data_IF_265288123879
#
_entry.id   IF_265288123879
#
_cell.length_a   1.000
_cell.length_b   1.000
_cell.length_c   1.000
_cell.angle_alpha   90.00
_cell.angle_beta   90.00
_cell.angle_gamma   90.00
#
_symmetry.space_group_name_H-M   'P 1'
#
loop_
_entity.id
_entity.type
_entity.pdbx_description
1 polymer ?
#
# COMPACT_ATOMS: atom_id res chain seq x y z
N UNK A 1 -0.06 -29.19 5.08
CA UNK A 1 -0.43 -28.11 5.64
C UNK A 1 -1.72 -28.16 6.03
N UNK A 2 -2.72 -27.87 4.78
CA UNK A 2 -4.03 -28.31 5.11
C UNK A 2 -4.42 -29.74 6.15
N UNK A 3 -3.59 -31.02 5.69
CA UNK A 3 -3.86 -32.24 6.24
C UNK A 3 -3.34 -31.78 7.81
N UNK A 4 -2.37 -31.07 8.09
CA UNK A 4 -2.08 -30.83 9.86
C UNK A 4 -3.23 -30.34 10.02
N UNK A 5 -3.94 -29.58 9.88
CA UNK A 5 -5.09 -28.70 10.13
C UNK A 5 -6.38 -29.65 10.66
N UNK A 6 -6.49 -30.01 9.21
CA UNK A 6 -7.33 -30.79 9.61
C UNK A 6 -7.48 -32.72 10.70
N UNK A 7 -6.10 -32.93 11.03
CA UNK A 7 -5.42 -33.64 12.15
C UNK A 7 -5.50 -32.86 13.39
N UNK A 8 -5.90 -31.28 13.70
CA UNK A 8 -5.98 -30.39 14.66
C UNK A 8 -4.94 -29.84 15.14
N UNK A 9 -3.99 -29.43 14.31
CA UNK A 9 -3.10 -28.82 14.46
C UNK A 9 -3.60 -27.19 14.25
N UNK A 10 -3.30 -26.10 14.47
CA UNK A 10 -3.73 -24.85 14.60
C UNK A 10 -2.86 -23.63 13.95
N UNK A 11 -2.42 -24.81 12.45
CA UNK A 11 -1.96 -23.68 11.55
C UNK A 11 -2.92 -22.82 10.48
N UNK A 12 -2.53 -21.71 11.26
CA UNK A 12 -3.42 -20.49 10.64
C UNK A 12 -2.78 -19.60 10.00
N UNK A 13 -1.10 -19.29 9.05
CA UNK A 13 -0.44 -18.79 8.39
C UNK A 13 0.79 -19.86 8.13
N UNK A 14 0.98 -19.44 6.42
CA UNK A 14 2.05 -19.76 6.02
C UNK A 14 2.86 -18.67 5.62
N UNK A 15 4.13 -18.81 5.69
CA UNK A 15 5.24 -18.11 4.98
C UNK A 15 6.00 -18.42 3.80
N UNK A 16 5.67 -17.91 2.79
CA UNK A 16 6.36 -18.57 1.54
C UNK A 16 7.28 -17.44 1.17
N UNK A 17 8.82 -17.75 1.61
CA UNK A 17 9.56 -16.69 1.08
C UNK A 17 10.32 -17.16 -0.02
N UNK A 18 9.55 -17.61 -1.51
CA UNK A 18 10.07 -17.88 -2.54
C UNK A 18 9.21 -17.77 -3.29
N UNK A 19 9.78 -17.15 -4.64
CA UNK A 19 9.20 -17.07 -6.04
C UNK A 19 10.00 -17.46 -7.19
N UNK A 20 9.34 -17.13 -8.52
CA UNK A 20 9.93 -17.25 -9.77
C UNK A 20 9.21 -18.28 -10.10
N UNK A 21 8.54 -18.38 -11.85
CA UNK A 21 7.97 -19.20 -12.45
C UNK A 21 6.97 -18.72 -12.92
N UNK A 22 6.37 -19.61 -13.97
CA UNK A 22 4.96 -18.68 -14.82
C UNK A 22 3.99 -19.49 -13.69
N UNK A 23 2.54 -19.17 -13.99
CA UNK A 23 1.57 -19.06 -13.62
C UNK A 23 1.56 -21.00 -13.65
N UNK A 24 0.88 -21.63 -12.74
CA UNK A 24 0.63 -23.01 -12.04
C UNK A 24 -0.71 -22.69 -11.58
N UNK A 25 -2.21 -23.50 -12.19
CA UNK A 25 -3.03 -23.75 -12.11
C UNK A 25 -3.03 -24.28 -10.72
N UNK A 26 -2.27 -25.78 -10.64
CA UNK A 26 -2.51 -26.67 -9.28
C UNK A 26 -1.32 -26.24 -8.14
N UNK A 27 -0.67 -24.96 -8.55
CA UNK A 27 -0.22 -23.98 -7.20
C UNK A 27 -1.61 -23.17 -6.78
N UNK A 28 -2.12 -22.57 -7.40
CA UNK A 28 -3.11 -21.27 -7.42
C UNK A 28 -4.10 -21.93 -6.81
N UNK A 29 -4.66 -23.57 -6.88
CA UNK A 29 -5.87 -24.42 -6.24
C UNK A 29 -5.43 -24.55 -5.29
N UNK A 30 -3.91 -25.07 -4.85
CA UNK A 30 -3.54 -25.40 -3.60
C UNK A 30 -3.40 -24.28 -2.58
N UNK A 31 -3.15 -22.81 -3.16
CA UNK A 31 -3.14 -21.94 -2.31
C UNK A 31 -4.55 -22.16 -1.75
N UNK A 32 -5.58 -21.33 -2.65
CA UNK A 32 -6.96 -21.35 -3.15
C UNK A 32 -7.59 -22.02 -1.51
N UNK A 33 -7.37 -23.65 -1.85
CA UNK A 33 -7.65 -24.59 -0.84
C UNK A 33 -7.46 -24.17 0.48
N UNK A 34 -5.77 -23.65 1.01
CA UNK A 34 -5.82 -23.30 2.23
C UNK A 34 -6.27 -21.96 2.53
N UNK A 35 -6.85 -21.22 1.86
CA UNK A 35 -7.57 -19.61 2.15
C UNK A 35 -9.09 -20.33 2.96
N UNK A 36 -9.21 -21.70 1.75
CA UNK A 36 -10.70 -22.16 2.06
C UNK A 36 -11.11 -22.52 3.95
N UNK A 37 -10.13 -23.31 4.56
CA UNK A 37 -9.75 -23.60 5.40
C UNK A 37 -9.50 -22.40 6.72
N UNK A 38 -9.46 -21.48 5.77
CA UNK A 38 -8.87 -20.09 7.04
C UNK A 38 -7.07 -19.92 7.40
N UNK A 39 -6.61 -20.35 6.08
CA UNK A 39 -5.06 -20.20 6.49
C UNK A 39 -4.77 -18.75 5.38
N UNK A 40 -4.05 -18.17 6.27
CA UNK A 40 -3.60 -16.63 5.37
C UNK A 40 -2.26 -17.23 4.72
N UNK A 41 -2.03 -17.33 3.50
CA UNK A 41 -0.54 -17.06 2.66
C UNK A 41 0.23 -15.95 2.48
N UNK A 42 1.40 -15.96 3.16
CA UNK A 42 1.81 -14.82 2.97
C UNK A 42 3.10 -14.71 2.10
N UNK A 43 3.54 -14.26 1.15
CA UNK A 43 4.82 -14.57 0.44
C UNK A 43 5.28 -13.25 -0.09
N UNK A 44 6.58 -13.27 -0.50
CA UNK A 44 7.60 -12.50 -0.72
C UNK A 44 7.22 -11.69 -2.36
N UNK A 45 7.31 -10.83 -2.43
CA UNK A 45 6.59 -10.56 -4.07
C UNK A 45 7.96 -10.47 -4.73
N UNK A 46 8.97 -10.99 -4.72
CA UNK A 46 10.49 -11.33 -5.59
C UNK A 46 11.47 -9.80 -5.69
N UNK A 47 12.46 -10.57 -6.32
CA UNK A 47 13.66 -8.94 -6.04
C UNK A 47 14.09 -9.02 -7.48
N UNK A 48 13.22 -8.86 -8.13
CA UNK A 48 13.92 -8.45 -10.02
C UNK A 48 14.47 -9.94 -10.37
N UNK A 49 14.74 -9.34 -11.78
CA UNK A 49 15.53 -10.25 -12.42
C UNK A 49 16.83 -10.40 -11.96
N UNK A 50 17.71 -10.81 -13.19
CA UNK A 50 19.06 -10.59 -13.28
C UNK A 50 19.89 -9.61 -13.04
N UNK A 51 19.38 -8.65 -13.26
CA UNK A 51 19.74 -7.28 -13.12
C UNK A 51 19.58 -6.67 -11.50
N UNK A 52 18.55 -7.66 -10.69
CA UNK A 52 18.61 -7.58 -9.43
C UNK A 52 17.84 -5.64 -9.13
N UNK A 53 17.24 -5.30 -9.95
CA UNK A 53 16.39 -4.29 -10.20
C UNK A 53 14.64 -4.82 -10.03
N UNK A 54 13.82 -3.96 -8.90
CA UNK A 54 12.61 -4.60 -9.05
C UNK A 54 11.63 -4.47 -10.06
N UNK A 55 11.23 -5.13 -10.27
CA UNK A 55 10.36 -5.21 -11.74
C UNK A 55 8.58 -5.36 -11.33
N UNK A 56 8.10 -4.33 -11.83
CA UNK A 56 6.36 -4.17 -11.43
C UNK A 56 5.60 -5.28 -12.05
N UNK A 57 5.32 -6.42 -11.27
CA UNK A 57 4.61 -7.62 -11.40
C UNK A 57 3.38 -7.70 -11.61
N UNK A 58 2.86 -6.12 -11.56
CA UNK A 58 1.24 -6.16 -12.71
C UNK A 58 1.86 -6.40 -14.24
N UNK A 59 2.69 -6.01 -14.69
CA UNK A 59 3.10 -6.06 -16.23
C UNK A 59 3.90 -7.70 -16.21
N UNK A 60 4.70 -8.22 -15.54
CA UNK A 60 5.18 -9.16 -15.65
C UNK A 60 5.29 -10.40 -14.37
N UNK A 61 4.50 -10.91 -14.43
CA UNK A 61 3.89 -11.82 -13.24
C UNK A 61 4.92 -12.51 -12.96
N UNK A 62 4.95 -11.81 -11.00
CA UNK A 62 5.46 -13.31 -10.69
C UNK A 62 5.21 -13.79 -9.72
N UNK A 63 4.94 -15.32 -9.54
CA UNK A 63 4.02 -16.01 -8.73
C UNK A 63 5.03 -17.10 -7.66
N UNK A 64 4.18 -16.94 -6.42
CA UNK A 64 2.88 -16.80 -6.13
C UNK A 64 2.38 -15.19 -5.77
N UNK A 65 3.66 -14.42 -5.76
CA UNK A 65 3.05 -12.82 -5.57
C UNK A 65 1.74 -12.55 -6.41
N UNK A 66 1.69 -13.22 -7.34
CA UNK A 66 0.69 -12.29 -8.38
C UNK A 66 -0.93 -12.84 -8.09
N UNK A 67 -0.54 -14.10 -7.56
CA UNK A 67 -1.92 -14.79 -7.15
C UNK A 67 -3.09 -13.26 -5.88
N UNK A 68 -2.27 -12.55 -5.27
CA UNK A 68 -2.61 -11.78 -4.33
C UNK A 68 -3.90 -10.87 -5.07
N UNK A 69 -3.65 -10.49 -6.01
CA UNK A 69 -4.64 -9.67 -7.11
C UNK A 69 -6.14 -10.30 -6.89
N UNK A 70 -5.78 -11.61 -7.17
CA UNK A 70 -7.36 -12.79 -7.12
C UNK A 70 -7.70 -13.64 -5.75
N UNK A 71 -6.86 -14.00 -4.97
CA UNK A 71 -7.13 -14.98 -3.95
C UNK A 71 -6.89 -13.87 -2.91
N UNK A 72 -8.51 -14.24 -2.08
CA UNK A 72 -8.12 -13.51 -0.80
C UNK A 72 -7.99 -13.25 0.62
N UNK A 73 -6.57 -15.06 0.54
CA UNK A 73 -5.91 -15.47 1.37
C UNK A 73 -4.43 -14.80 1.39
N UNK A 74 -4.10 -14.58 -0.09
CA UNK A 74 -2.56 -14.39 -0.04
C UNK A 74 -2.31 -12.61 0.34
N UNK A 75 -0.85 -12.68 0.81
CA UNK A 75 -0.84 -11.33 0.97
C UNK A 75 0.51 -11.30 0.62
N UNK A 76 0.57 -10.83 -0.58
CA UNK A 76 2.00 -10.47 -1.20
C UNK A 76 3.01 -9.33 -0.59
N UNK A 77 4.10 -9.54 -0.31
CA UNK A 77 5.01 -8.34 0.63
C UNK A 77 6.32 -8.11 -0.11
N UNK A 78 5.95 -6.52 -0.36
CA UNK A 78 7.34 -5.52 -0.75
C UNK A 78 8.13 -5.40 0.26
N UNK A 79 9.01 -5.18 -0.03
CA UNK A 79 10.57 -4.88 0.99
C UNK A 79 10.73 -3.13 0.74
N UNK A 80 10.84 -2.67 1.89
CA UNK A 80 11.59 -1.32 2.31
C UNK A 80 12.45 -1.32 3.34
N UNK A 81 13.15 -0.52 2.77
CA UNK A 81 14.72 0.02 3.72
C UNK A 81 14.28 0.75 5.11
N UNK A 82 15.54 1.21 5.88
CA UNK A 82 15.08 1.96 7.33
C UNK A 82 14.55 3.38 7.21
N UNK A 83 14.88 4.02 5.53
CA UNK A 83 14.00 5.52 4.91
C UNK A 83 12.61 5.05 4.76
N UNK A 84 12.13 3.78 4.73
CA UNK A 84 10.42 4.02 4.42
C UNK A 84 10.34 3.77 2.81
N UNK A 85 11.79 3.85 2.31
CA UNK A 85 11.64 4.00 0.45
C UNK A 85 11.38 2.36 0.25
N UNK A 86 10.97 2.01 -0.92
CA UNK A 86 10.75 0.84 -1.44
C UNK A 86 12.48 -0.19 -1.63
N UNK A 87 12.69 -1.32 -1.67
CA UNK A 87 14.42 -0.95 -1.84
C UNK A 87 14.95 -1.28 -3.00
N UNK A 88 15.58 -1.16 -4.08
CA UNK A 88 16.14 -0.53 -5.06
C UNK A 88 15.64 -2.25 -5.96
N UNK A 89 16.05 -3.27 -5.11
CA UNK A 89 15.68 -4.72 -5.86
C UNK A 89 14.15 -5.40 -5.81
N UNK A 90 13.12 -4.62 -4.99
CA UNK A 90 11.56 -5.16 -4.47
C UNK A 90 10.98 -4.85 -5.72
N UNK A 91 10.44 -6.01 -6.22
CA UNK A 91 9.71 -6.43 -6.75
C UNK A 91 8.19 -5.52 -6.40
N UNK A 92 7.48 -4.58 -7.07
CA UNK A 92 6.12 -4.38 -6.79
C UNK A 92 5.07 -4.41 -7.87
N UNK A 93 3.39 -3.99 -7.28
CA UNK A 93 2.89 -4.14 -8.38
C UNK A 93 1.34 -3.53 -7.77
N UNK A 94 0.55 -2.61 -8.42
CA UNK A 94 -0.02 -2.10 -7.57
C UNK A 94 -1.27 -3.33 -7.19
N UNK A 95 -1.60 -3.76 -7.93
CA UNK A 95 -2.95 -4.91 -7.86
C UNK A 95 -2.51 -6.14 -7.29
N UNK A 96 -0.93 -6.58 -7.67
CA UNK A 96 -0.34 -7.66 -7.34
C UNK A 96 0.01 -7.78 -5.60
N UNK A 97 0.70 -6.61 -5.32
CA UNK A 97 1.48 -6.40 -4.33
C UNK A 97 0.32 -5.94 -3.03
N UNK A 98 0.41 -6.61 -2.20
CA UNK A 98 -0.55 -5.91 -1.10
C UNK A 98 -0.13 -4.84 -0.18
N UNK A 99 1.09 -5.18 0.63
CA UNK A 99 1.31 -4.20 1.95
C UNK A 99 3.25 -3.96 1.36
N UNK A 100 3.97 -3.47 2.52
CA UNK A 100 5.30 -3.05 2.38
C UNK A 100 5.94 -4.18 4.16
N UNK A 101 6.89 -4.36 4.21
CA UNK A 101 7.44 -4.57 5.21
C UNK A 101 9.02 -4.55 5.30
N UNK A 102 9.82 -4.29 6.10
CA UNK A 102 11.04 -4.11 6.04
C UNK A 102 11.92 -5.12 5.73
N UNK A 103 12.90 -4.91 4.68
CA UNK A 103 13.27 -6.31 3.76
C UNK A 103 15.10 -5.89 3.67
N UNK A 104 15.31 -4.78 3.89
CA UNK A 104 16.76 -4.81 3.64
C UNK A 104 17.68 -4.51 4.84
N UNK A 105 18.41 -5.17 4.89
CA UNK A 105 19.25 -5.11 6.41
C UNK A 105 19.14 -5.81 7.46
N UNK A 106 17.87 -7.00 7.46
CA UNK A 106 17.59 -7.44 8.58
C UNK A 106 18.04 -7.98 9.04
N UNK A 107 18.51 -8.23 10.46
CA UNK A 107 19.11 -9.05 11.48
C UNK A 107 17.96 -10.40 11.49
N UNK A 108 18.70 -11.19 11.70
CA UNK A 108 17.74 -12.53 12.12
C UNK A 108 18.52 -13.95 12.14
N UNK A 109 18.42 -15.03 13.03
CA UNK A 109 18.72 -15.95 13.40
C UNK A 109 19.41 -16.82 12.08
N UNK A 110 20.58 -17.41 12.25
CA UNK A 110 20.86 -18.05 11.42
C UNK A 110 21.70 -19.54 11.70
N UNK A 111 21.28 -20.64 10.74
CA UNK A 111 22.19 -21.81 11.12
C UNK A 111 22.95 -21.91 12.23
N UNK A 112 23.84 -22.85 13.06
CA UNK A 112 24.58 -22.61 14.06
C UNK A 112 24.57 -21.78 15.38
N UNK A 113 23.33 -21.38 15.50
CA UNK A 113 23.06 -20.76 16.98
C UNK A 113 23.55 -19.76 17.73
N UNK A 114 24.51 -19.23 17.47
CA UNK A 114 25.45 -18.02 17.86
C UNK A 114 25.94 -16.82 17.63
N UNK A 115 25.21 -16.94 15.75
CA UNK A 115 25.37 -15.84 14.79
C UNK A 115 23.85 -15.39 14.51
N UNK A 116 23.71 -14.13 14.48
CA UNK A 116 23.27 -13.74 13.49
C UNK A 116 23.31 -12.82 12.37
N UNK A 117 22.77 -12.64 11.33
CA UNK A 117 23.31 -12.07 10.41
C UNK A 117 22.19 -10.89 9.11
N UNK A 118 22.40 -9.98 9.26
CA UNK A 118 21.69 -9.20 7.98
C UNK A 118 21.77 -9.69 6.76
N UNK A 119 20.01 -9.99 6.20
CA UNK A 119 19.98 -10.02 5.09
C UNK A 119 18.89 -9.66 4.15
N UNK A 120 19.01 -9.56 3.26
CA UNK A 120 18.10 -8.12 2.18
C UNK A 120 17.61 -9.17 0.94
N UNK A 121 15.74 -8.60 1.32
CA UNK A 121 15.24 -9.37 0.22
C UNK A 121 13.82 -9.12 0.33
N UNK A 122 12.75 -9.15 0.05
CA UNK A 122 11.52 -9.77 0.22
C UNK A 122 11.07 -10.88 0.88
N UNK A 123 12.45 -11.87 1.21
CA UNK A 123 11.78 -13.33 1.78
C UNK A 123 12.01 -12.70 3.40
N UNK A 124 13.07 -11.68 3.47
CA UNK A 124 12.71 -10.93 5.11
C UNK A 124 11.48 -10.07 5.66
N UNK A 125 11.15 -9.66 4.41
CA UNK A 125 9.65 -8.78 4.51
C UNK A 125 8.80 -9.58 5.15
N UNK A 126 8.07 -10.93 4.21
CA UNK A 126 6.90 -11.63 3.88
C UNK A 126 7.15 -11.92 5.48
N UNK A 127 8.20 -12.74 6.09
CA UNK A 127 7.66 -13.64 7.71
C UNK A 127 7.69 -11.83 8.73
N UNK A 128 7.80 -10.87 8.57
CA UNK A 128 7.51 -9.63 9.58
C UNK A 128 5.57 -9.99 9.07
N UNK A 129 4.96 -9.45 8.11
CA UNK A 129 3.41 -9.38 7.72
C UNK A 129 3.18 -11.18 8.46
N UNK A 130 3.59 -12.16 8.26
CA UNK A 130 3.58 -13.68 8.53
C UNK A 130 3.41 -13.37 10.14
N UNK A 131 4.42 -13.02 11.04
CA UNK A 131 4.27 -12.67 12.37
C UNK A 131 2.68 -11.59 12.87
N UNK A 132 2.90 -10.73 11.95
CA UNK A 132 1.48 -9.54 12.16
C UNK A 132 0.77 -10.56 12.10
N UNK A 133 0.21 -11.35 11.17
CA UNK A 133 -1.02 -12.30 10.35
C UNK A 133 -1.18 -13.06 11.38
N UNK A 134 -0.20 -14.17 12.06
CA UNK A 134 -0.37 -14.53 12.98
C UNK A 134 -0.33 -14.14 14.67
N UNK A 135 -0.33 -12.79 15.33
CA UNK A 135 -0.57 -12.00 15.85
C UNK A 135 -2.04 -11.40 16.13
N UNK A 136 -2.41 -11.37 15.21
CA UNK A 136 -4.30 -11.05 14.82
C UNK A 136 -5.18 -12.43 14.68
N UNK A 137 -4.32 -13.24 14.58
CA UNK A 137 -5.42 -14.66 14.97
C UNK A 137 -5.28 -15.03 16.18
N UNK A 138 -3.83 -14.37 17.03
CA UNK A 138 -3.89 -15.74 18.26
C UNK A 138 -4.45 -14.33 19.25
N UNK A 139 -5.28 -12.96 18.86
CA UNK A 139 -6.23 -12.07 19.37
C UNK A 139 -7.79 -12.29 19.05
N UNK A 140 -7.88 -12.73 17.54
CA UNK A 140 -8.97 -12.54 17.29
C UNK A 140 -9.31 -13.79 16.58
N UNK A 141 -9.26 -14.88 16.85
CA UNK A 141 -9.23 -16.18 16.12
C UNK A 141 -10.18 -17.00 14.87
N UNK A 142 -11.12 -15.31 15.35
CA UNK A 142 -12.48 -15.93 14.41
C UNK A 142 -12.57 -15.23 12.99
N UNK A 143 -11.36 -14.67 13.01
CA UNK A 143 -10.96 -13.32 11.89
C UNK A 143 -11.13 -14.68 10.43
N UNK A 144 -11.48 -14.30 9.53
CA UNK A 144 -10.94 -15.05 8.34
C UNK A 144 -10.00 -14.89 7.37
N UNK A 145 -9.30 -15.37 6.92
CA UNK A 145 -8.28 -15.27 6.29
C UNK A 145 -8.16 -13.77 5.52
N UNK A 146 -9.22 -13.81 4.52
CA UNK A 146 -9.66 -12.43 3.76
C UNK A 146 -9.80 -11.34 4.98
N UNK A 147 -10.35 -11.73 5.87
CA UNK A 147 -10.45 -10.20 6.84
C UNK A 147 -8.89 -10.13 7.49
N UNK A 148 -8.21 -10.64 7.99
CA UNK A 148 -6.49 -10.75 7.89
C UNK A 148 -6.17 -9.60 7.18
N UNK A 149 -6.47 -9.71 5.72
CA UNK A 149 -5.77 -9.41 4.70
C UNK A 149 -6.01 -8.21 4.51
N UNK A 150 -7.25 -7.83 4.59
CA UNK A 150 -7.85 -6.73 4.44
C UNK A 150 -7.76 -5.86 5.14
N UNK A 151 -7.69 -5.73 6.62
CA UNK A 151 -7.57 -5.37 7.93
C UNK A 151 -5.51 -4.73 7.61
N UNK A 152 -5.12 -6.01 7.33
CA UNK A 152 -3.95 -5.72 7.23
C UNK A 152 -3.55 -4.08 6.42
N UNK A 153 -3.93 -4.06 5.09
CA UNK A 153 -4.17 -3.19 4.16
C UNK A 153 -4.54 -2.46 4.46
N UNK A 154 -5.76 -2.28 4.80
CA UNK A 154 -6.33 -1.10 5.60
C UNK A 154 -5.75 -0.15 6.87
N UNK A 155 -5.04 -0.61 7.12
CA UNK A 155 -3.99 -0.25 8.80
C UNK A 155 -2.65 -0.11 8.34
N UNK A 156 -2.23 -0.31 7.40
CA UNK A 156 -0.98 -0.14 6.60
C UNK A 156 -0.42 1.40 7.07
N UNK A 157 0.74 1.46 7.40
CA UNK A 157 1.30 3.34 7.85
C UNK A 157 1.45 3.60 6.39
N UNK A 158 1.07 4.80 5.91
CA UNK A 158 1.51 4.99 4.62
C UNK A 158 2.18 5.77 4.57
N UNK A 159 2.87 5.79 3.25
CA UNK A 159 4.25 5.98 2.89
C UNK A 159 4.75 6.25 1.29
N UNK A 160 4.65 7.63 1.92
CA UNK A 160 4.81 8.14 0.05
C UNK A 160 5.43 7.90 -1.00
N UNK A 161 6.55 7.06 -0.48
CA UNK A 161 7.57 6.69 -1.42
C UNK A 161 6.74 5.08 -2.23
N UNK A 162 6.19 4.74 -1.74
CA UNK A 162 5.34 3.73 -1.72
C UNK A 162 3.58 3.84 -2.59
N UNK A 163 3.61 5.51 -2.70
CA UNK A 163 2.01 5.96 -3.43
C UNK A 163 2.17 5.34 -4.73
N UNK A 164 0.93 4.54 -5.08
CA UNK A 164 0.51 3.95 -6.22
C UNK A 164 1.68 2.70 -6.90
N UNK A 165 2.37 2.45 -5.95
CA UNK A 165 3.40 1.28 -6.08
C UNK A 165 3.37 -0.03 -5.69
N UNK A 166 2.28 -0.24 -4.97
CA UNK A 166 1.49 -1.19 -3.94
C UNK A 166 0.49 -1.27 -3.68
N UNK A 167 -0.32 -1.93 -3.17
CA UNK A 167 -2.41 -2.24 -2.91
C UNK A 167 -2.52 -1.16 -1.60
N UNK A 168 -1.25 -1.08 -0.51
CA UNK A 168 -1.67 -0.68 0.72
C UNK A 168 -0.93 0.95 0.43
N UNK A 169 -0.59 1.31 -0.15
CA UNK A 169 0.47 2.62 -0.17
C UNK A 169 1.83 2.75 1.27
N UNK A 170 1.75 1.56 1.75
CA UNK A 170 2.13 1.55 3.03
C UNK A 170 3.05 0.56 4.01
N UNK A 171 3.48 0.47 4.71
CA UNK A 171 4.32 -0.38 5.80
C UNK A 171 2.94 -1.02 6.60
N UNK A 172 2.90 -2.05 6.98
CA UNK A 172 2.26 -3.15 7.98
C UNK A 172 2.64 -2.86 9.11
N UNK A 173 1.54 -2.33 9.63
CA UNK A 173 1.74 -1.62 11.62
C UNK A 173 1.12 -2.66 12.27
N UNK A 174 1.87 -3.51 13.20
CA UNK A 174 1.42 -4.76 14.00
C UNK A 174 0.09 -4.29 15.32
N UNK A 175 0.68 -2.74 15.73
CA UNK A 175 -0.34 -2.17 16.21
C UNK A 175 -1.94 -1.69 15.34
N UNK A 176 -1.57 -1.06 14.97
CA UNK A 176 -2.57 -0.40 14.24
C UNK A 176 -3.64 -1.83 13.49
N UNK A 177 -2.92 -3.28 12.71
CA UNK A 177 -3.83 -4.14 12.13
C UNK A 177 -4.53 -5.27 13.59
N UNK A 178 -3.64 -5.01 14.91
CA UNK A 178 -4.07 -5.85 16.11
C UNK A 178 -5.40 -5.10 16.48
N UNK A 179 -5.47 -3.91 16.64
CA UNK A 179 -6.55 -2.37 17.09
C UNK A 179 -7.17 -2.15 15.94
N UNK A 180 -7.70 -2.59 14.69
CA UNK A 180 -8.15 -2.18 14.26
C UNK A 180 -8.53 -0.96 13.49
N UNK A 181 -7.56 -0.02 14.55
CA UNK A 181 -7.44 1.62 14.24
C UNK A 181 -6.79 1.88 12.80
N UNK A 182 -7.26 2.37 12.14
CA UNK A 182 -6.44 3.26 10.73
C UNK A 182 -5.86 4.07 11.13
N UNK A 183 -4.06 4.10 10.21
CA UNK A 183 -3.31 5.24 10.69
C UNK A 183 -4.20 6.81 11.19
N UNK A 184 -3.18 7.12 12.25
CA UNK A 184 -4.21 8.49 12.26
C UNK A 184 -4.16 9.25 10.70
N UNK A 185 -5.63 9.61 10.31
CA UNK A 185 -5.35 10.03 8.98
C UNK A 185 -4.26 11.52 8.76
N UNK A 186 -3.17 11.19 8.17
CA UNK A 186 -1.88 12.00 8.46
C UNK A 186 -2.54 13.22 7.54
N UNK A 187 -1.71 14.68 7.92
CA UNK A 187 -1.99 15.45 7.68
C UNK A 187 -2.30 15.48 5.86
N UNK A 188 -3.10 16.40 5.19
CA UNK A 188 -3.62 15.77 3.69
C UNK A 188 -1.80 16.33 3.18
N UNK A 189 -1.63 15.77 2.17
CA UNK A 189 -0.01 15.97 1.36
C UNK A 189 -0.86 15.90 -0.16
N UNK A 190 -0.40 16.94 -0.70
CA UNK A 190 -0.37 16.86 -2.44
C UNK A 190 0.86 16.58 -2.91
N UNK A 191 0.66 15.36 -3.78
CA UNK A 191 1.76 14.92 -4.79
C UNK A 191 1.50 15.39 -6.08
N UNK A 192 0.64 15.61 -6.70
CA UNK A 192 0.25 16.35 -7.47
C UNK A 192 -0.38 17.36 -7.92
N UNK A 193 -0.23 18.44 -9.20
CA UNK A 193 -1.64 19.34 -9.47
C UNK A 193 -1.80 19.14 -10.53
N UNK A 194 -2.71 18.84 -11.18
CA UNK A 194 -3.06 19.03 -12.72
C UNK A 194 -4.12 20.43 -13.09
N UNK A 195 -3.54 20.86 -14.10
CA UNK A 195 -4.62 22.63 -14.00
C UNK A 195 -4.67 22.51 -15.56
N UNK A 196 -6.13 22.67 -16.07
CA UNK A 196 -6.68 22.86 -17.11
C UNK A 196 -7.21 24.05 -17.15
N UNK A 197 -8.17 24.31 -18.26
CA UNK A 197 -8.79 26.15 -18.44
C UNK A 197 -9.96 26.02 -17.08
N UNK A 198 -10.60 24.70 -17.38
CA UNK A 198 -11.79 24.71 -16.37
C UNK A 198 -11.73 23.56 -15.24
N UNK A 199 -10.69 23.00 -15.09
CA UNK A 199 -10.51 21.86 -13.58
C UNK A 199 -9.33 22.13 -12.78
N UNK A 200 -8.87 21.92 -11.68
CA UNK A 200 -8.29 21.72 -11.02
C UNK A 200 -8.41 20.30 -10.48
N UNK A 201 -7.27 19.25 -11.02
CA UNK A 201 -7.03 18.23 -10.13
C UNK A 201 -6.10 18.07 -9.03
N UNK A 202 -6.44 17.86 -7.80
CA UNK A 202 -4.91 17.22 -7.10
C UNK A 202 -5.02 16.08 -6.45
N UNK A 203 -3.87 15.53 -7.07
CA UNK A 203 -3.75 13.88 -6.37
C UNK A 203 -2.84 14.37 -5.32
N UNK A 204 -3.48 13.31 -3.99
CA UNK A 204 -2.88 13.79 -2.87
C UNK A 204 -3.48 12.21 -2.00
N UNK A 205 -3.08 12.34 -0.48
CA UNK A 205 -2.85 11.72 0.39
C UNK A 205 -4.18 12.17 1.73
N UNK A 206 -4.53 11.46 2.40
CA UNK A 206 -4.86 11.91 3.55
C UNK A 206 -6.49 13.23 3.50
N UNK A 207 -6.94 13.31 2.01
CA UNK A 207 -8.35 13.89 1.68
C UNK A 207 -9.10 13.28 2.02
N UNK A 208 -10.01 13.70 2.60
CA UNK A 208 -11.45 13.48 3.21
C UNK A 208 -12.66 13.95 2.49
N UNK A 209 -13.74 12.48 2.14
CA UNK A 209 -14.77 12.84 1.08
C UNK A 209 -15.36 14.04 2.06
N UNK A 210 -15.96 14.63 1.28
CA UNK A 210 -16.74 16.08 1.29
C UNK A 210 -16.32 17.24 2.59
N UNK A 211 -15.56 16.88 2.89
CA UNK A 211 -14.50 17.70 3.91
C UNK A 211 -13.61 18.53 3.43
N UNK A 212 -12.56 18.01 2.95
CA UNK A 212 -11.30 17.99 1.86
C UNK A 212 -11.71 19.71 0.80
N UNK A 213 -10.51 20.96 1.15
CA UNK A 213 -10.64 21.85 0.73
C UNK A 213 -9.62 21.78 -0.43
N UNK A 214 -9.28 22.61 -1.95
CA UNK A 214 -8.36 23.05 -2.41
C UNK A 214 -8.07 24.36 -1.98
N UNK A 215 -7.41 25.10 -1.47
CA UNK A 215 -6.83 26.37 -1.11
C UNK A 215 -6.26 26.48 -2.17
N UNK A 216 -6.26 27.92 -3.21
CA UNK A 216 -5.24 28.71 -4.01
C UNK A 216 -4.54 29.81 -3.61
N UNK A 217 -3.40 30.45 -2.99
CA UNK A 217 -3.11 31.57 -1.96
C UNK A 217 -3.65 31.74 -0.76
N UNK A 218 -4.04 30.31 -0.37
CA UNK A 218 -5.32 30.72 1.08
C UNK A 218 -6.83 30.75 0.71
N UNK A 219 -6.76 31.01 -0.60
CA UNK A 219 -8.23 30.94 -1.30
C UNK A 219 -8.86 29.37 -1.22
N UNK A 220 -9.85 29.60 -1.04
CA UNK A 220 -10.59 27.97 -0.65
C UNK A 220 -11.82 28.42 -2.34
N UNK A 221 -11.48 26.87 -3.45
CA UNK A 221 -11.93 26.78 -4.15
C UNK A 221 -13.41 26.14 -3.54
N UNK A 222 -14.68 25.91 -4.99
CA UNK A 222 -15.35 25.87 -5.30
C UNK A 222 -15.14 24.81 -5.96
N UNK A 223 -17.14 24.13 -6.36
CA UNK A 223 -17.31 22.98 -6.83
C UNK A 223 -15.85 21.60 -6.65
N UNK A 224 -16.32 21.31 -5.46
CA UNK A 224 -15.69 20.36 -5.22
C UNK A 224 -15.77 19.01 -5.25
N UNK A 225 -15.31 18.07 -6.40
CA UNK A 225 -15.75 16.67 -6.38
C UNK A 225 -14.59 16.00 -5.50
N UNK A 226 -15.15 14.93 -4.73
CA UNK A 226 -14.12 14.15 -3.80
C UNK A 226 -13.97 12.39 -4.93
N UNK A 227 -13.20 12.15 -5.71
CA UNK A 227 -13.25 10.97 -6.17
C UNK A 227 -12.38 9.95 -6.14
N UNK A 228 -12.60 9.16 -5.11
CA UNK A 228 -11.73 7.86 -4.44
C UNK A 228 -11.93 6.74 -5.61
N UNK A 229 -12.93 6.99 -6.85
CA UNK A 229 -12.82 5.76 -7.42
C UNK A 229 -11.66 6.02 -8.37
N UNK A 230 -11.05 7.06 -8.38
CA UNK A 230 -9.90 7.54 -9.23
C UNK A 230 -8.86 6.51 -8.33
N UNK A 231 -8.72 5.22 -9.37
CA UNK A 231 -7.58 4.28 -8.81
C UNK A 231 -6.00 4.75 -9.44
N UNK A 232 -5.60 4.92 -9.08
CA UNK A 232 -4.31 3.94 -8.87
C UNK A 232 -4.50 3.25 -7.54
N UNK A 233 -4.89 1.81 -8.08
CA UNK A 233 -5.28 0.47 -6.81
C UNK A 233 -4.24 0.35 -5.82
N UNK A 234 -4.88 1.74 -4.89
CA UNK A 234 -4.80 1.30 -3.29
C UNK A 234 -5.49 1.77 -2.39
N UNK A 235 -7.00 2.75 -3.32
CA UNK A 235 -7.63 3.60 -2.38
C UNK A 235 -7.10 4.63 -1.44
N UNK A 236 -5.93 4.99 -0.73
CA UNK A 236 -5.24 6.00 -0.31
C UNK A 236 -4.60 7.21 -0.92
N UNK A 237 -4.55 7.33 -2.23
CA UNK A 237 -4.67 8.29 -2.69
C UNK A 237 -5.91 8.57 -3.61
N UNK A 238 -6.16 10.13 -3.34
CA UNK A 238 -8.17 10.43 -3.81
C UNK A 238 -7.42 11.88 -4.34
N UNK A 239 -8.69 11.77 -5.58
CA UNK A 239 -8.57 12.80 -6.65
C UNK A 239 -9.56 13.94 -5.70
N UNK A 240 -9.30 15.14 -5.59
CA UNK A 240 -9.73 16.36 -5.40
C UNK A 240 -9.85 17.45 -6.51
N UNK A 241 -11.29 17.18 -6.57
CA UNK A 241 -11.63 17.84 -8.65
C UNK A 241 -12.13 19.17 -7.64
N UNK A 242 -11.46 20.21 -8.48
CA UNK A 242 -12.57 21.59 -8.25
C UNK A 242 -13.06 21.85 -9.66
N UNK A 243 -14.16 21.96 -9.53
CA UNK A 243 -14.72 22.33 -11.83
C UNK A 243 -14.77 23.69 -11.65
N UNK A 244 -14.16 24.75 -10.96
CA UNK A 244 -14.44 26.05 -10.70
C UNK A 244 -14.62 26.59 -12.24
N UNK A 245 -14.34 26.03 -12.91
CA UNK A 245 -14.48 26.72 -14.64
C UNK A 245 -13.64 27.95 -15.02
N UNK A 246 -13.88 28.26 -15.96
CA UNK A 246 -12.76 28.79 -16.55
C UNK A 246 -12.40 30.26 -16.31
N UNK A 247 -13.59 30.93 -15.35
CA UNK A 247 -13.45 32.61 -15.39
C UNK A 247 -12.43 32.42 -14.15
N UNK A 248 -12.96 31.35 -13.04
CA UNK A 248 -12.49 31.03 -11.49
C UNK A 248 -10.85 30.34 -11.95
N UNK A 249 -10.37 29.74 -12.71
CA UNK A 249 -8.87 29.04 -12.55
C UNK A 249 -8.33 30.54 -13.48
N UNK A 250 -8.65 31.07 -13.98
CA UNK A 250 -7.77 32.28 -15.11
C UNK A 250 -7.45 33.33 -13.94
N UNK A 251 -8.57 33.53 -12.56
CA UNK A 251 -8.27 34.56 -11.92
C UNK A 251 -6.89 33.78 -10.49
N UNK A 252 -7.54 32.25 -10.57
CA UNK A 252 -6.32 31.77 -9.07
C UNK A 252 -5.18 31.56 -9.87
N UNK A 253 -4.77 31.02 -11.05
CA UNK A 253 -3.27 30.49 -12.02
C UNK A 253 -3.43 31.85 -12.76
N UNK A 254 -2.64 32.81 -12.87
CA UNK A 254 -2.65 33.54 -13.74
C UNK A 254 -1.69 32.88 -14.48
N UNK A 255 -1.44 33.07 -15.59
CA UNK A 255 -0.31 32.32 -16.71
C UNK A 255 1.01 32.82 -16.36
N UNK A 256 2.15 32.31 -16.19
CA UNK A 256 2.85 32.39 -15.80
C UNK A 256 3.79 32.90 -14.60
N UNK A 257 2.79 32.77 -13.64
CA UNK A 257 2.96 33.23 -12.03
C UNK A 257 2.52 31.56 -10.94
N UNK A 258 3.76 32.06 -10.41
CA UNK A 258 3.67 30.49 -9.57
C UNK A 258 2.80 30.84 -8.41
N UNK A 259 2.21 30.21 -7.96
CA UNK A 259 1.12 30.15 -7.06
C UNK A 259 1.50 28.53 -5.74
N UNK A 260 0.31 29.37 -4.66
CA UNK A 260 0.65 28.24 -3.48
C UNK A 260 -0.61 27.34 -3.15
N UNK A 261 -0.65 26.11 -3.21
CA UNK A 261 -1.27 25.22 -3.07
C UNK A 261 -1.78 24.73 -1.76
N UNK A 262 -2.70 24.49 -1.21
CA UNK A 262 -2.77 23.68 0.25
C UNK A 262 -4.06 23.24 0.00
N UNK A 263 -4.13 22.06 0.17
CA UNK A 263 -5.40 21.09 1.28
C UNK A 263 -5.76 21.63 2.41
N UNK A 264 -7.01 21.76 2.77
CA UNK A 264 -7.35 21.72 3.97
C UNK A 264 -8.30 20.81 4.49
N UNK A 265 -8.25 20.67 5.53
CA UNK A 265 -9.47 19.52 6.20
C UNK A 265 -9.98 20.53 7.48
N UNK A 266 -10.90 21.02 7.02
CA UNK A 266 -12.19 21.77 7.94
C UNK A 266 -12.58 21.10 9.52
N UNK A 267 -12.36 19.10 8.99
CA UNK A 267 -13.13 18.49 10.13
C UNK A 267 -11.88 18.25 11.49
N UNK A 268 -10.95 18.29 10.77
CA UNK A 268 -9.29 18.19 11.41
C UNK A 268 -8.67 19.06 11.91
N UNK A 269 -8.99 20.22 10.92
CA UNK A 269 -8.57 21.56 10.98
C UNK A 269 -7.06 21.54 10.69
N UNK A 270 -6.47 20.33 10.07
CA UNK A 270 -5.10 19.77 9.23
C UNK A 270 -5.16 20.90 7.39
N UNK A 271 -3.68 21.30 7.39
CA UNK A 271 -3.59 22.01 6.04
C UNK A 271 -2.22 20.88 5.17
N UNK A 272 -2.19 20.49 4.28
CA UNK A 272 -1.15 20.11 3.90
C UNK A 272 0.28 21.35 3.60
N UNK A 273 1.37 20.56 3.34
CA UNK A 273 2.88 21.63 3.13
C UNK A 273 1.84 22.56 1.92
N UNK A 274 2.49 23.75 1.83
CA UNK A 274 2.42 24.24 0.03
C UNK A 274 3.36 23.50 -0.90
N UNK A 275 1.94 23.16 -2.28
CA UNK A 275 2.83 23.17 -3.22
C UNK A 275 2.70 23.97 -4.32
N UNK A 276 3.91 24.83 -4.57
CA UNK A 276 3.87 25.39 -5.30
C UNK A 276 3.85 25.21 -7.08
N UNK A 277 3.08 25.66 -7.69
CA UNK A 277 2.75 25.37 -9.24
C UNK A 277 2.54 26.68 -9.65
N UNK A 278 2.53 26.44 -11.45
CA UNK A 278 2.31 27.78 -11.92
C UNK A 278 1.67 27.11 -13.22
N UNK A 279 0.46 27.82 -13.76
CA UNK A 279 -0.45 27.44 -15.41
C UNK A 279 0.48 28.25 -16.62
N UNK A 280 1.35 27.41 -17.27
CA UNK A 280 1.86 27.93 -18.52
C UNK A 280 0.73 27.87 -19.51
#
# INVERSE_FOLDING_TARGET
>A
MIDQKNRGTNVRVINASWGGGGESQSLREAIAAAGSVGIVFVCAAGNGGDDGVGDDIDSTPDFPAGYAADLDNVISVAAINAGDTLSSFSNFGHNSVSVAAPGSEIWSTVPNAREYEPKSGTSMSSPHVAGIAALMLSNKPSLTAKQVKEIIIATAEPTPALASKIKASGRASAYNALTGIPPAKGKPTILRVNINKKKVTIEGMGFLNGSSVIEVNGVPMSDMDYDTSYNLGNGTTSHLISAAGKKNIKKLFPVGQFVNITVFNPTTGERSPQFNTARF
#
